data_IF_431589867864
#
_entry.id   IF_431589867864
#
_cell.length_a   1.000
_cell.length_b   1.000
_cell.length_c   1.000
_cell.angle_alpha   90.00
_cell.angle_beta   90.00
_cell.angle_gamma   90.00
#
_symmetry.space_group_name_H-M   'P 1'
#
loop_
_entity.id
_entity.type
_entity.pdbx_description
1 polymer ?
#
# COMPACT_ATOMS: atom_id res chain seq x y z
N UNK A 1 -12.52 36.21 8.44
CA UNK A 1 -13.69 35.30 8.00
C UNK A 1 -13.11 33.75 8.15
N UNK A 2 -14.20 33.23 9.02
CA UNK A 2 -13.89 31.97 9.68
C UNK A 2 -14.29 30.88 8.32
N UNK A 3 -13.05 29.79 8.28
CA UNK A 3 -13.13 29.00 6.99
C UNK A 3 -14.45 27.47 7.82
N UNK A 4 -15.15 27.39 7.55
CA UNK A 4 -15.99 26.00 7.78
C UNK A 4 -15.12 25.13 7.53
N UNK A 5 -15.01 23.96 8.33
CA UNK A 5 -14.34 23.02 8.63
C UNK A 5 -14.72 22.09 7.25
N UNK A 6 -16.46 22.49 7.63
CA UNK A 6 -17.13 21.35 6.41
C UNK A 6 -16.61 20.90 5.15
N UNK A 7 -16.35 22.49 4.61
CA UNK A 7 -16.37 22.27 3.06
C UNK A 7 -15.13 21.33 2.84
N UNK A 8 -13.62 20.92 3.87
CA UNK A 8 -12.64 20.55 3.12
C UNK A 8 -12.89 18.74 3.14
N UNK A 9 -13.53 18.75 3.90
CA UNK A 9 -14.24 17.50 4.04
C UNK A 9 -14.92 16.80 2.78
N UNK A 10 -16.23 17.45 2.60
CA UNK A 10 -16.93 17.28 1.00
C UNK A 10 -15.49 17.09 -0.55
N UNK A 11 -15.28 18.30 0.29
CA UNK A 11 -14.11 18.34 -1.55
C UNK A 11 -12.89 17.28 -1.29
N UNK A 12 -12.58 16.36 -0.30
CA UNK A 12 -11.59 15.27 0.02
C UNK A 12 -12.44 13.98 -0.79
N UNK A 13 -14.22 13.90 -0.45
CA UNK A 13 -14.60 12.52 -1.06
C UNK A 13 -15.37 13.06 -2.39
N UNK A 14 -15.19 14.15 -2.98
CA UNK A 14 -15.62 14.08 -4.25
C UNK A 14 -13.94 14.14 -5.63
N UNK A 15 -13.04 13.20 -5.01
CA UNK A 15 -11.73 12.87 -5.38
C UNK A 15 -12.35 11.66 -5.98
N UNK A 16 -11.73 11.79 -7.48
CA UNK A 16 -11.47 10.44 -8.49
C UNK A 16 -10.58 9.74 -7.58
N UNK A 17 -10.96 8.30 -7.57
CA UNK A 17 -10.52 7.23 -7.05
C UNK A 17 -8.94 7.19 -7.21
N UNK A 18 -8.28 7.83 -6.25
CA UNK A 18 -6.87 7.98 -6.65
C UNK A 18 -5.80 6.30 -6.68
N UNK A 19 -4.82 6.51 -7.60
CA UNK A 19 -4.22 4.88 -7.64
C UNK A 19 -4.96 3.85 -7.72
N UNK A 20 -5.70 3.79 -8.71
CA UNK A 20 -6.79 2.53 -9.22
C UNK A 20 -5.76 1.31 -9.71
N UNK A 21 -5.03 2.27 -10.91
CA UNK A 21 -4.03 1.23 -11.40
C UNK A 21 -3.01 0.45 -10.98
N UNK A 22 -2.50 1.47 -9.80
CA UNK A 22 -1.29 0.79 -8.43
C UNK A 22 -1.84 -0.09 -7.39
N UNK A 23 -3.28 -0.37 -7.37
CA UNK A 23 -3.39 -0.97 -7.02
C UNK A 23 -4.15 -2.56 -7.32
N UNK A 24 -4.25 -2.03 -8.85
CA UNK A 24 -4.26 -3.53 -9.77
C UNK A 24 -2.70 -4.23 -9.62
N UNK A 25 -2.05 -3.42 -10.20
CA UNK A 25 -0.56 -3.99 -10.10
C UNK A 25 0.04 -4.30 -8.57
N UNK A 26 -0.63 -3.91 -7.36
CA UNK A 26 0.01 -4.25 -5.91
C UNK A 26 -0.73 -5.61 -5.89
N UNK A 27 -2.32 -5.69 -6.22
CA UNK A 27 -2.33 -6.96 -6.46
C UNK A 27 -2.12 -8.02 -7.13
N UNK A 28 -1.75 -8.16 -8.18
CA UNK A 28 -1.13 -9.17 -9.46
C UNK A 28 0.49 -9.36 -8.84
N UNK A 29 1.64 -7.99 -7.95
CA UNK A 29 2.50 -8.91 -7.86
C UNK A 29 1.98 -9.60 -6.40
N UNK A 30 0.89 -9.19 -5.29
CA UNK A 30 0.83 -9.81 -4.48
C UNK A 30 0.48 -11.32 -4.50
N UNK A 31 -0.47 -11.22 -5.80
CA UNK A 31 -0.65 -12.66 -6.16
C UNK A 31 0.45 -13.87 -6.68
N UNK A 32 1.17 -13.47 -7.28
CA UNK A 32 2.46 -13.46 -8.34
C UNK A 32 3.30 -13.97 -7.37
N UNK A 33 3.13 -13.66 -5.98
CA UNK A 33 4.36 -13.78 -5.17
C UNK A 33 3.99 -14.84 -4.54
N UNK A 34 2.42 -15.40 -4.48
CA UNK A 34 1.93 -16.32 -3.57
C UNK A 34 1.52 -15.60 -1.97
N UNK A 35 1.47 -14.29 -1.81
CA UNK A 35 1.15 -13.50 -1.17
C UNK A 35 2.15 -13.33 0.42
N UNK A 36 3.39 -13.68 -0.01
CA UNK A 36 4.86 -13.93 0.77
C UNK A 36 5.76 -12.27 0.37
N UNK A 37 5.31 -11.13 -0.54
CA UNK A 37 5.76 -10.06 -0.62
C UNK A 37 4.80 -8.95 0.60
N UNK A 38 5.80 -8.36 1.73
CA UNK A 38 4.46 -7.30 2.03
C UNK A 38 5.19 -5.95 1.25
N UNK A 39 4.48 -5.08 2.10
CA UNK A 39 4.76 -3.42 0.93
C UNK A 39 6.40 -3.28 1.25
N UNK A 40 7.01 -3.56 1.85
CA UNK A 40 8.46 -3.59 1.11
C UNK A 40 9.24 -3.69 0.19
N UNK A 41 8.41 -5.33 0.02
CA UNK A 41 9.08 -6.06 -1.36
C UNK A 41 8.43 -5.54 -2.42
N UNK A 42 7.06 -5.23 -2.49
CA UNK A 42 6.23 -4.57 -3.31
C UNK A 42 6.44 -3.19 -3.96
N UNK A 43 6.71 -2.46 -3.01
CA UNK A 43 7.48 -1.52 -2.97
C UNK A 43 9.06 -1.08 -4.26
N UNK A 44 9.72 -2.27 -4.04
CA UNK A 44 10.45 -2.88 -4.26
C UNK A 44 10.45 -3.19 -6.12
N UNK A 45 9.26 -3.86 -6.28
CA UNK A 45 9.34 -4.40 -7.13
C UNK A 45 8.11 -3.09 -8.34
N UNK A 46 7.60 -2.40 -7.33
CA UNK A 46 6.74 -1.56 -8.36
C UNK A 46 8.05 -0.70 -9.17
N UNK A 47 9.29 -0.53 -7.97
CA UNK A 47 10.30 0.86 -8.57
C UNK A 47 11.25 0.08 -9.95
N UNK A 48 11.12 -1.35 -9.16
CA UNK A 48 11.84 -2.40 -10.85
C UNK A 48 10.97 -2.10 -11.74
N UNK A 49 9.44 -2.08 -11.50
CA UNK A 49 8.59 -1.59 -12.99
C UNK A 49 9.06 -0.14 -13.36
N UNK A 50 9.48 0.91 -13.00
CA UNK A 50 9.10 2.16 -13.25
C UNK A 50 8.14 2.87 -12.29
N UNK A 51 7.40 2.28 -11.44
CA UNK A 51 6.40 3.14 -10.01
C UNK A 51 7.42 4.04 -9.23
N UNK A 52 7.43 4.97 -9.48
CA UNK A 52 8.11 5.66 -8.31
C UNK A 52 7.01 5.87 -7.36
N UNK A 53 6.40 4.84 -6.76
CA UNK A 53 5.75 5.34 -5.26
C UNK A 53 6.25 4.61 -3.85
N UNK A 54 6.00 5.89 -3.15
CA UNK A 54 6.81 5.68 -1.91
C UNK A 54 5.60 4.92 -0.82
N UNK A 55 6.66 4.19 0.07
CA UNK A 55 6.38 2.70 0.38
C UNK A 55 5.18 2.84 1.66
N UNK A 56 5.14 4.34 2.08
CA UNK A 56 3.88 4.88 2.99
C UNK A 56 2.66 4.57 2.10
N UNK A 57 2.58 5.08 0.66
CA UNK A 57 1.72 4.60 -0.21
C UNK A 57 1.24 3.67 -0.23
N UNK A 58 2.23 2.79 -0.76
CA UNK A 58 2.09 1.25 -0.92
C UNK A 58 1.47 0.69 0.19
N UNK A 59 1.84 0.99 1.62
CA UNK A 59 1.62 0.40 3.15
C UNK A 59 -0.19 1.00 2.96
N UNK A 60 -0.67 2.22 2.35
CA UNK A 60 -1.34 2.20 2.44
C UNK A 60 -2.80 1.79 1.70
N UNK A 61 -2.48 1.64 0.74
CA UNK A 61 -2.75 1.00 -0.22
C UNK A 61 -3.01 -0.56 -0.12
N UNK A 62 -2.05 -1.53 0.25
CA UNK A 62 -2.26 -2.53 0.01
C UNK A 62 -3.11 -2.74 1.81
N UNK A 63 -3.03 -2.30 2.97
CA UNK A 63 -4.46 -1.81 3.89
C UNK A 63 -5.90 -1.78 3.41
N UNK A 64 -6.00 -1.02 2.14
CA UNK A 64 -7.16 -0.44 1.92
C UNK A 64 -8.07 -1.87 1.03
N UNK A 65 -6.91 -2.37 0.32
CA UNK A 65 -7.32 -3.62 -0.42
C UNK A 65 -6.85 -4.83 0.40
N UNK A 66 -6.86 -4.61 2.03
CA UNK A 66 -6.65 -5.96 2.85
C UNK A 66 -5.50 -6.73 2.59
N UNK A 67 -4.68 -6.33 2.06
CA UNK A 67 -3.68 -7.47 1.31
C UNK A 67 -2.18 -7.31 2.79
N UNK A 68 -2.48 -8.21 3.52
CA UNK A 68 -1.27 -8.58 4.47
C UNK A 68 0.02 -9.67 3.85
N UNK A 69 0.74 -9.21 4.23
CA UNK A 69 1.83 -10.62 3.94
C UNK A 69 1.46 -12.02 4.77
N UNK A 70 1.93 -12.98 4.09
CA UNK A 70 1.68 -14.20 5.19
C UNK A 70 2.83 -14.51 5.82
N UNK A 71 4.05 -13.83 5.52
CA UNK A 71 5.58 -14.07 6.49
C UNK A 71 4.98 -13.97 7.88
N UNK A 72 4.87 -15.16 8.38
CA UNK A 72 5.41 -15.37 9.77
C UNK A 72 6.79 -14.72 10.80
N UNK A 73 6.13 -13.67 11.47
CA UNK A 73 7.12 -13.17 12.35
C UNK A 73 8.11 -13.94 12.76
N UNK A 74 9.32 -14.24 12.72
CA UNK A 74 10.98 -15.01 13.16
C UNK A 74 10.55 -14.32 14.62
N UNK A 75 10.39 -15.26 15.99
CA UNK A 75 10.79 -15.02 17.04
C UNK A 75 11.87 -15.20 17.34
N UNK A 76 12.84 -13.96 17.92
CA UNK A 76 14.03 -13.69 18.27
C UNK A 76 14.62 -14.94 18.70
N UNK A 77 15.62 -15.66 18.75
CA UNK A 77 15.84 -16.90 19.05
C UNK A 77 17.94 -16.38 19.52
N UNK A 78 18.11 -16.05 20.83
CA UNK A 78 19.33 -15.65 21.19
C UNK A 78 20.38 -16.69 21.07
N UNK A 79 21.49 -16.79 20.53
CA UNK A 79 22.75 -17.44 20.66
C UNK A 79 22.15 -19.06 21.29
N UNK A 80 22.31 -19.99 20.20
CA UNK A 80 22.74 -21.72 19.84
C UNK A 80 24.09 -21.72 19.28
#
# INVERSE_FOLDING_TARGET
MQQNPFYYQVKMHCREVPYAVEKQKIRELFHYHKGRYGYRRITLALRNEGYPLNHKTVRKLMREEQLASNLRCKKYQSYR
#
